data_IF_416264072751
#
_entry.id   IF_416264072751
#
_cell.length_a   1.000
_cell.length_b   1.000
_cell.length_c   1.000
_cell.angle_alpha   90.00
_cell.angle_beta   90.00
_cell.angle_gamma   90.00
#
_symmetry.space_group_name_H-M   'P 1'
#
loop_
_entity.id
_entity.type
_entity.pdbx_description
1 polymer ?
#
# COMPACT_ATOMS: atom_id res chain seq x y z
N UNK A 1 14.11 -16.17 14.01
CA UNK A 1 13.06 -16.20 13.16
C UNK A 1 13.77 -16.54 12.35
N UNK A 2 13.25 -17.18 10.98
CA UNK A 2 13.58 -17.63 10.03
C UNK A 2 12.98 -17.43 8.91
N UNK A 3 12.98 -17.40 7.20
CA UNK A 3 12.50 -17.02 6.09
C UNK A 3 11.32 -17.59 6.24
N UNK A 4 11.26 -19.19 6.68
CA UNK A 4 9.79 -19.71 6.73
C UNK A 4 8.64 -19.00 7.40
N UNK A 5 9.05 -18.54 8.63
CA UNK A 5 8.26 -17.60 9.44
C UNK A 5 7.72 -16.86 8.92
N UNK A 6 8.56 -15.69 8.18
CA UNK A 6 7.92 -14.50 7.44
C UNK A 6 7.46 -14.72 6.17
N UNK A 7 7.55 -15.97 5.58
CA UNK A 7 7.04 -16.68 4.56
C UNK A 7 5.06 -16.76 5.39
N UNK A 8 4.74 -17.42 6.19
CA UNK A 8 3.81 -17.73 7.08
C UNK A 8 3.18 -16.29 7.75
N UNK A 9 3.49 -15.63 8.18
CA UNK A 9 3.08 -14.62 8.32
C UNK A 9 2.71 -13.50 7.19
N UNK A 10 3.39 -13.20 6.06
CA UNK A 10 2.43 -12.95 4.96
C UNK A 10 1.46 -13.92 4.21
N UNK A 11 1.82 -15.18 4.75
CA UNK A 11 -0.03 -16.22 4.01
C UNK A 11 -1.02 -15.50 5.07
N UNK A 12 -0.94 -15.47 6.45
CA UNK A 12 -1.87 -14.89 7.41
C UNK A 12 -2.49 -14.10 7.23
N UNK A 13 -1.63 -12.85 6.54
CA UNK A 13 -2.34 -11.74 6.08
C UNK A 13 -3.28 -11.47 5.11
N UNK A 14 -3.13 -12.56 4.07
CA UNK A 14 -3.46 -12.65 2.80
C UNK A 14 -4.69 -13.56 3.32
N UNK A 15 -4.68 -14.48 3.82
CA UNK A 15 -5.59 -15.32 4.20
C UNK A 15 -6.61 -14.28 5.69
N UNK A 16 -6.39 -13.65 6.04
CA UNK A 16 -7.29 -12.92 6.99
C UNK A 16 -8.44 -12.13 6.46
N UNK A 17 -7.67 -12.04 4.50
CA UNK A 17 -8.94 -11.25 4.15
C UNK A 17 -8.30 -10.04 3.35
N UNK A 18 -7.30 -9.44 4.07
CA UNK A 18 -6.35 -8.56 3.81
C UNK A 18 -5.75 -8.08 1.95
N UNK A 19 -5.66 -7.26 1.74
CA UNK A 19 -5.09 -6.72 -0.02
C UNK A 19 -3.95 -7.69 0.07
N UNK A 20 -3.62 -8.17 -1.00
CA UNK A 20 -2.22 -8.60 -1.35
C UNK A 20 -1.11 -7.18 -1.26
N UNK A 21 -1.34 -6.01 -1.12
CA UNK A 21 -0.95 -5.01 -0.98
C UNK A 21 -0.37 -4.84 0.20
N UNK A 22 -1.64 -4.76 1.13
CA UNK A 22 -1.24 -4.75 2.85
C UNK A 22 -0.38 -6.03 2.93
N UNK A 23 0.15 -7.13 2.69
CA UNK A 23 1.06 -8.40 2.70
C UNK A 23 2.12 -7.63 2.20
N UNK A 24 2.51 -7.22 0.90
CA UNK A 24 3.82 -6.34 1.02
C UNK A 24 3.99 -5.14 1.21
N UNK A 25 3.23 -4.33 1.96
CA UNK A 25 3.90 -3.02 2.74
C UNK A 25 4.06 -3.66 3.83
N UNK A 26 3.72 -4.57 4.69
CA UNK A 26 3.92 -5.75 5.88
C UNK A 26 5.44 -6.06 5.83
N UNK A 27 5.72 -6.77 4.78
CA UNK A 27 6.89 -7.58 4.48
C UNK A 27 7.71 -6.59 4.06
N UNK A 28 7.59 -5.20 3.78
CA UNK A 28 8.60 -4.51 3.18
C UNK A 28 8.46 -3.74 4.82
N UNK A 29 7.59 -3.31 5.50
CA UNK A 29 8.04 -2.58 6.76
C UNK A 29 9.24 -3.23 7.67
N UNK A 30 8.85 -4.73 7.55
CA UNK A 30 10.14 -5.46 8.61
C UNK A 30 10.98 -6.15 8.04
N UNK A 31 11.09 -5.89 6.70
CA UNK A 31 12.50 -6.55 5.82
C UNK A 31 13.50 -4.69 6.20
N UNK A 32 12.71 -3.37 6.47
CA UNK A 32 13.68 -2.41 6.48
C UNK A 32 14.02 -2.46 8.27
N UNK A 33 13.38 -3.34 9.32
CA UNK A 33 13.48 -3.25 10.71
C UNK A 33 14.38 -4.59 10.80
N UNK A 34 14.17 -5.48 9.83
CA UNK A 34 15.16 -6.87 10.38
C UNK A 34 16.95 -5.99 9.48
N UNK A 35 17.08 -5.30 8.35
CA UNK A 35 18.06 -4.67 7.84
C UNK A 35 18.84 -4.24 9.08
N UNK A 36 17.90 -2.97 9.58
CA UNK A 36 18.08 -2.26 10.72
C UNK A 36 19.42 -3.30 11.83
N UNK A 37 18.25 -4.04 12.11
CA UNK A 37 19.15 -5.21 12.77
C UNK A 37 20.29 -6.19 12.82
N UNK A 38 20.33 -6.44 11.53
CA UNK A 38 21.73 -6.65 10.92
C UNK A 38 22.71 -5.41 11.34
N UNK A 39 22.45 -4.03 10.79
CA UNK A 39 23.59 -3.08 10.48
C UNK A 39 24.21 -2.70 11.93
N UNK A 40 23.24 -3.14 13.00
CA UNK A 40 23.40 -3.03 14.52
C UNK A 40 23.71 -4.14 14.71
N UNK A 41 24.60 -5.47 14.24
CA UNK A 41 24.82 -6.30 14.26
C UNK A 41 24.05 -7.41 15.65
N UNK A 42 23.09 -7.02 15.44
CA UNK A 42 22.30 -8.13 16.77
C UNK A 42 21.60 -9.48 16.26
N UNK A 43 21.06 -9.38 14.69
CA UNK A 43 21.45 -10.31 14.05
C UNK A 43 22.40 -10.79 12.59
N UNK A 44 22.29 -12.11 12.36
CA UNK A 44 23.52 -12.28 11.10
C UNK A 44 22.89 -11.96 9.98
N UNK A 45 21.68 -12.23 9.61
CA UNK A 45 21.20 -12.32 8.03
C UNK A 45 19.63 -11.93 8.26
N UNK A 46 19.59 -10.92 7.17
CA UNK A 46 17.89 -10.77 7.38
C UNK A 46 17.20 -12.16 6.91
N UNK A 47 15.86 -12.39 7.68
CA UNK A 47 15.00 -13.26 7.42
C UNK A 47 13.94 -13.01 6.28
N UNK A 48 13.63 -11.80 6.19
CA UNK A 48 13.18 -11.60 4.68
C UNK A 48 13.58 -11.44 3.50
N UNK A 49 14.78 -11.77 3.52
CA UNK A 49 15.25 -11.88 1.81
C UNK A 49 15.11 -13.11 1.42
N UNK A 50 14.69 -12.71 -0.08
CA UNK A 50 14.13 -13.68 -1.00
C UNK A 50 12.47 -14.41 -0.92
N UNK A 51 12.04 -13.56 0.39
CA UNK A 51 10.39 -13.82 0.63
C UNK A 51 9.82 -12.95 -0.82
N UNK A 52 8.82 -13.67 -1.53
CA UNK A 52 8.33 -13.09 -2.14
C UNK A 52 6.97 -12.46 -2.05
N UNK A 53 6.55 -11.32 -2.74
CA UNK A 53 5.50 -10.42 -1.56
C UNK A 53 4.12 -11.17 -2.84
N UNK A 54 3.26 -11.06 -1.96
CA UNK A 54 1.76 -11.49 -2.94
C UNK A 54 1.47 -10.95 -3.77
N UNK A 55 1.53 -11.09 -5.34
CA UNK A 55 0.87 -10.83 -6.68
C UNK A 55 -0.41 -10.71 -6.16
N UNK A 56 -0.83 -9.17 -6.29
CA UNK A 56 -2.33 -9.24 -7.08
C UNK A 56 -2.61 -9.90 -8.47
N UNK A 57 -3.89 -10.58 -8.07
CA UNK A 57 -4.32 -10.84 -9.00
C UNK A 57 -5.03 -9.86 -10.60
N UNK A 58 -4.83 -9.91 -11.39
CA UNK A 58 -4.62 -8.91 -12.91
C UNK A 58 -6.18 -8.41 -12.71
N UNK A 59 -5.80 -6.97 -12.70
CA UNK A 59 -6.78 -5.69 -12.23
C UNK A 59 -7.86 -6.15 -13.07
N UNK A 60 -9.20 -6.23 -12.97
CA UNK A 60 -10.77 -5.96 -13.20
C UNK A 60 -10.16 -5.35 -14.37
N UNK A 61 -10.76 -5.68 -15.58
CA UNK A 61 -10.96 -4.44 -16.71
C UNK A 61 -11.39 -2.71 -16.62
N UNK A 62 -10.43 -1.77 -16.50
CA UNK A 62 -11.41 -0.73 -16.20
C UNK A 62 -11.94 -0.61 -17.08
N UNK A 63 -13.23 -0.20 -16.59
CA UNK A 63 -14.33 0.10 -17.52
C UNK A 63 -14.31 1.71 -17.67
N UNK A 64 -14.23 1.79 -18.40
CA UNK A 64 -13.87 3.79 -18.69
C UNK A 64 -15.16 4.18 -19.19
N UNK A 65 -15.62 5.59 -19.27
CA UNK A 65 -16.53 6.37 -18.51
C UNK A 65 -16.70 6.60 -20.55
N UNK A 66 -18.17 7.08 -21.17
CA UNK A 66 -18.23 7.69 -22.36
C UNK A 66 -18.05 9.16 -21.91
N UNK A 67 -17.94 9.94 -23.03
CA UNK A 67 -18.19 11.39 -22.97
C UNK A 67 -19.40 11.70 -21.94
N UNK A 68 -20.37 11.13 -22.61
CA UNK A 68 -21.39 11.82 -21.71
C UNK A 68 -21.99 11.26 -20.68
N UNK A 69 -21.71 10.04 -20.44
CA UNK A 69 -21.50 9.67 -18.48
C UNK A 69 -20.14 10.64 -17.77
N UNK A 70 -19.54 10.97 -18.45
CA UNK A 70 -18.67 12.11 -17.56
C UNK A 70 -19.52 13.36 -18.15
N UNK A 71 -19.99 13.60 -18.50
CA UNK A 71 -20.92 14.43 -18.51
C UNK A 71 -22.12 15.02 -17.07
N UNK A 72 -22.70 13.52 -17.20
CA UNK A 72 -23.65 13.19 -16.06
C UNK A 72 -22.63 13.38 -14.82
N UNK A 73 -21.63 12.65 -14.63
CA UNK A 73 -21.17 12.78 -12.95
C UNK A 73 -20.87 13.91 -13.11
N UNK A 74 -20.00 15.01 -13.95
CA UNK A 74 -19.50 16.38 -13.25
C UNK A 74 -20.95 17.34 -12.94
N UNK A 75 -21.86 17.29 -13.90
CA UNK A 75 -23.39 17.50 -12.88
C UNK A 75 -23.67 17.65 -12.22
N UNK A 76 -23.72 16.26 -11.42
CA UNK A 76 -24.29 15.54 -10.22
C UNK A 76 -22.92 15.85 -8.75
N UNK A 77 -22.00 15.91 -9.60
CA UNK A 77 -20.53 16.38 -8.59
C UNK A 77 -20.42 17.55 -8.12
N UNK A 78 -21.12 18.67 -9.24
CA UNK A 78 -20.95 19.76 -8.95
C UNK A 78 -21.93 20.35 -8.01
N UNK A 79 -23.13 19.58 -7.85
CA UNK A 79 -24.42 20.02 -7.03
C UNK A 79 -24.06 19.18 -6.17
N UNK A 80 -23.60 18.07 -6.04
CA UNK A 80 -22.95 17.64 -4.40
C UNK A 80 -22.12 18.09 -3.41
N UNK A 81 -21.32 19.26 -3.91
CA UNK A 81 -20.05 19.07 -3.76
C UNK A 81 -20.45 20.17 -2.37
N UNK A 82 -20.84 20.11 -0.96
CA UNK A 82 -20.73 20.91 0.23
C UNK A 82 -19.26 21.46 0.25
N UNK A 83 -19.52 22.90 0.48
CA UNK A 83 -18.60 23.42 0.19
C UNK A 83 -17.42 23.19 1.58
N UNK A 84 -16.01 22.89 0.90
CA UNK A 84 -15.08 22.00 1.91
C UNK A 84 -14.72 23.45 3.18
N UNK A 85 -15.44 23.06 4.27
CA UNK A 85 -14.18 24.10 5.36
C UNK A 85 -13.26 24.08 5.07
N UNK A 86 -12.19 24.74 5.65
CA UNK A 86 -11.14 25.39 5.17
C UNK A 86 -10.38 24.83 6.41
N UNK A 87 -9.55 23.36 6.00
CA UNK A 87 -8.99 23.15 7.36
C UNK A 87 -7.48 23.88 6.70
N UNK A 88 -7.52 24.78 7.50
CA UNK A 88 -5.76 25.29 7.88
C UNK A 88 -4.73 24.19 7.76
N UNK A 89 -3.76 24.23 6.90
CA UNK A 89 -1.99 23.95 7.02
C UNK A 89 -2.29 22.68 5.99
N UNK A 90 -1.71 23.13 4.79
CA UNK A 90 -0.58 22.71 3.55
C UNK A 90 0.66 22.91 3.82
N UNK A 91 1.32 22.54 4.57
CA UNK A 91 2.87 22.01 4.35
C UNK A 91 3.18 22.27 3.17
N UNK A 92 3.87 23.05 2.12
CA UNK A 92 4.44 23.71 1.13
C UNK A 92 6.31 22.80 1.41
N UNK A 93 6.45 22.12 0.24
CA UNK A 93 8.20 21.75 0.05
C UNK A 93 8.88 22.73 -0.32
N UNK A 94 9.74 23.01 0.64
CA UNK A 94 10.53 23.95 -0.23
C UNK A 94 11.67 22.61 -1.07
N UNK A 95 11.59 23.44 -2.21
CA UNK A 95 13.27 23.44 -3.41
C UNK A 95 14.42 23.95 -2.81
N UNK A 96 15.16 23.06 -2.69
CA UNK A 96 16.62 23.66 -2.64
C UNK A 96 17.32 23.15 -4.27
#
# INVERSE_FOLDING_TARGET
MTRFDVEGMVNEIVASGRSPATAEKALRTMSAVMAAAVDARLILDNPCRGVRAPRAASRHQPRFLTPGEVERLATYARAAVRPARAVHGLHRPEVG
#
